data_IF_922159243172
#
_entry.id   IF_922159243172
#
_cell.length_a   1.000
_cell.length_b   1.000
_cell.length_c   1.000
_cell.angle_alpha   90.00
_cell.angle_beta   90.00
_cell.angle_gamma   90.00
#
_symmetry.space_group_name_H-M   'P 1'
#
loop_
_entity.id
_entity.type
_entity.pdbx_description
1 polymer ?
#
# COMPACT_ATOMS: atom_id res chain seq x y z
N UNK A 1 -21.53 7.64 -46.98
CA UNK A 1 -22.00 6.68 -45.98
C UNK A 1 -20.98 6.17 -44.71
N UNK A 2 -19.94 4.94 -45.86
CA UNK A 2 -18.51 4.49 -45.50
C UNK A 2 -17.80 5.62 -44.17
N UNK A 3 -17.87 6.97 -44.58
CA UNK A 3 -17.13 7.87 -43.72
C UNK A 3 -17.93 8.24 -42.46
N UNK A 4 -19.27 8.22 -42.37
CA UNK A 4 -19.94 8.69 -41.16
C UNK A 4 -20.04 7.28 -40.30
N UNK A 5 -20.14 5.91 -40.99
CA UNK A 5 -19.87 4.99 -39.87
C UNK A 5 -18.53 4.82 -39.14
N UNK A 6 -17.28 5.36 -40.10
CA UNK A 6 -15.69 5.37 -39.50
C UNK A 6 -15.70 6.32 -38.40
N UNK A 7 -16.49 7.78 -38.44
CA UNK A 7 -16.55 8.19 -37.42
C UNK A 7 -17.20 8.02 -36.42
N UNK A 8 -18.68 7.09 -36.51
CA UNK A 8 -19.30 7.02 -35.26
C UNK A 8 -18.56 5.58 -34.69
N UNK A 9 -17.86 4.90 -35.25
CA UNK A 9 -16.94 3.70 -34.39
C UNK A 9 -15.94 4.26 -33.58
N UNK A 10 -15.02 5.68 -34.65
CA UNK A 10 -14.14 6.16 -33.98
C UNK A 10 -14.50 7.18 -32.54
N UNK A 11 -15.77 7.48 -32.64
CA UNK A 11 -16.40 8.26 -31.81
C UNK A 11 -16.36 7.25 -30.26
N UNK A 12 -16.79 6.10 -30.31
CA UNK A 12 -17.93 4.78 -29.95
C UNK A 12 -16.20 3.92 -29.44
N UNK A 13 -15.52 4.35 -29.97
CA UNK A 13 -13.91 3.83 -29.26
C UNK A 13 -13.05 4.67 -28.23
N UNK A 14 -13.65 6.39 -28.81
CA UNK A 14 -12.82 6.80 -27.51
C UNK A 14 -13.29 7.32 -26.18
N UNK A 15 -14.98 6.69 -26.39
CA UNK A 15 -15.20 6.23 -24.91
C UNK A 15 -15.19 5.13 -24.18
N UNK A 16 -14.28 3.97 -24.45
CA UNK A 16 -13.98 3.31 -23.57
C UNK A 16 -12.53 4.35 -22.93
N UNK A 17 -12.98 4.99 -21.61
CA UNK A 17 -12.09 5.63 -20.59
C UNK A 17 -11.40 4.57 -19.73
N UNK A 18 -10.46 4.67 -19.23
CA UNK A 18 -9.84 3.75 -18.64
C UNK A 18 -10.33 3.42 -17.15
N UNK A 19 -11.30 2.80 -16.50
CA UNK A 19 -12.36 2.98 -15.53
C UNK A 19 -10.59 2.27 -14.83
N UNK A 20 -9.65 3.03 -14.22
CA UNK A 20 -8.31 1.95 -13.14
C UNK A 20 -9.26 1.40 -12.06
N UNK A 21 -9.28 0.39 -12.02
CA UNK A 21 -10.07 -0.63 -10.86
C UNK A 21 -9.02 -0.04 -9.89
N UNK A 22 -9.44 0.39 -8.45
CA UNK A 22 -8.68 1.14 -7.42
C UNK A 22 -7.74 -0.43 -6.65
N UNK A 23 -6.70 0.22 -6.61
CA UNK A 23 -5.53 -0.95 -5.96
C UNK A 23 -6.42 -1.39 -4.33
N UNK A 24 -5.49 -2.44 -4.13
CA UNK A 24 -5.91 -3.17 -3.06
C UNK A 24 -5.86 -2.20 -1.56
N UNK A 25 -4.96 -1.08 -1.95
CA UNK A 25 -5.02 0.11 -0.49
C UNK A 25 -5.95 0.74 -0.44
N UNK A 26 -6.25 1.15 -1.71
CA UNK A 26 -7.02 2.30 -2.28
C UNK A 26 -8.44 1.82 -1.62
N UNK A 27 -8.47 0.50 -2.21
CA UNK A 27 -10.17 -0.13 -1.63
C UNK A 27 -10.34 -0.36 -0.10
N UNK A 28 -9.09 -0.32 0.34
CA UNK A 28 -8.63 -0.38 2.08
C UNK A 28 -9.44 0.49 2.48
N UNK A 29 -8.29 2.04 2.07
CA UNK A 29 -8.62 3.51 2.32
C UNK A 29 -9.88 3.52 2.73
N UNK A 30 -10.75 3.43 1.57
CA UNK A 30 -11.75 3.56 1.05
C UNK A 30 -12.97 3.30 2.17
N UNK A 31 -12.88 2.01 2.04
CA UNK A 31 -13.37 0.94 3.40
C UNK A 31 -13.69 1.94 5.14
N UNK A 32 -12.33 2.15 5.07
CA UNK A 32 -11.93 2.56 6.67
C UNK A 32 -12.37 4.27 6.55
N UNK A 33 -12.19 4.87 5.28
CA UNK A 33 -12.74 6.39 5.35
C UNK A 33 -14.33 6.25 5.52
N UNK A 34 -15.51 4.88 5.17
CA UNK A 34 -16.45 4.81 5.27
C UNK A 34 -17.21 4.60 6.15
N UNK A 35 -16.20 3.66 7.20
CA UNK A 35 -16.99 2.99 8.34
C UNK A 35 -17.46 4.32 9.37
N UNK A 36 -18.02 3.89 10.32
CA UNK A 36 -18.64 4.24 10.93
C UNK A 36 -17.86 4.11 12.58
N UNK A 37 -17.51 3.79 13.17
CA UNK A 37 -16.30 3.22 14.13
C UNK A 37 -15.60 4.30 14.62
N UNK A 38 -15.48 4.50 16.04
CA UNK A 38 -14.38 5.87 16.28
C UNK A 38 -12.96 5.63 15.88
N UNK A 39 -12.86 7.49 15.89
CA UNK A 39 -11.45 7.28 14.86
C UNK A 39 -9.97 6.83 15.65
N UNK A 40 -10.36 7.18 17.14
CA UNK A 40 -9.04 6.71 17.74
C UNK A 40 -8.82 5.30 17.47
N UNK A 41 -9.42 3.96 16.97
CA UNK A 41 -9.39 2.59 17.08
C UNK A 41 -9.09 2.45 15.53
N UNK A 42 -9.23 3.19 14.45
CA UNK A 42 -8.76 3.12 13.08
C UNK A 42 -8.09 3.92 12.72
N UNK A 43 -6.92 2.65 11.70
CA UNK A 43 -5.98 3.06 10.71
C UNK A 43 -6.52 3.24 9.41
N UNK A 44 -6.48 4.66 8.59
CA UNK A 44 -6.82 4.72 7.47
C UNK A 44 -5.29 4.57 6.66
N UNK A 45 -5.57 3.29 6.00
CA UNK A 45 -4.15 3.08 5.21
C UNK A 45 -4.13 4.28 4.14
N UNK A 46 -2.10 4.79 3.70
CA UNK A 46 -1.68 5.24 3.19
C UNK A 46 -1.41 4.83 2.13
N UNK A 47 -1.58 4.74 0.94
CA UNK A 47 -1.44 4.47 -0.36
C UNK A 47 -0.09 5.44 -1.15
N UNK A 48 0.83 4.82 -1.41
CA UNK A 48 1.66 5.54 -2.75
C UNK A 48 0.96 5.62 -4.06
N UNK A 49 1.61 6.12 -4.66
CA UNK A 49 1.19 6.56 -6.42
C UNK A 49 1.20 5.33 -7.13
N UNK A 50 1.41 4.21 -6.61
CA UNK A 50 0.95 3.06 -7.50
C UNK A 50 0.04 2.51 -6.91
N UNK A 51 -0.57 2.84 -5.65
CA UNK A 51 -1.34 1.77 -5.10
C UNK A 51 -0.75 1.06 -4.23
N UNK A 52 0.12 0.71 -3.90
CA UNK A 52 0.61 0.03 -2.88
C UNK A 52 0.63 0.84 -1.73
N UNK A 53 0.55 -0.44 -0.85
CA UNK A 53 0.73 0.16 0.95
C UNK A 53 1.77 1.37 1.39
N UNK A 54 2.10 2.39 1.52
CA UNK A 54 3.19 2.63 2.37
C UNK A 54 3.59 1.95 3.87
N UNK A 55 5.07 1.23 3.63
CA UNK A 55 5.54 0.31 4.83
C UNK A 55 5.12 0.82 6.14
N UNK A 56 5.32 2.16 6.24
CA UNK A 56 4.74 2.47 7.96
C UNK A 56 2.98 3.59 7.90
N UNK A 57 2.12 2.70 8.61
CA UNK A 57 1.08 2.87 9.01
C UNK A 57 0.74 3.67 10.33
N UNK A 58 0.04 4.90 10.33
CA UNK A 58 -0.10 4.92 11.92
C UNK A 58 -1.44 5.64 11.90
N UNK A 59 -1.89 5.34 13.56
CA UNK A 59 -3.18 6.01 13.73
C UNK A 59 -3.27 7.31 14.11
N UNK A 60 -4.23 7.82 13.06
CA UNK A 60 -4.36 9.32 13.03
C UNK A 60 -4.38 9.46 14.34
N UNK A 61 -5.09 9.13 15.57
CA UNK A 61 -5.14 9.73 16.49
C UNK A 61 -4.67 9.30 17.67
N UNK A 62 -3.33 8.80 17.66
CA UNK A 62 -2.60 7.65 18.50
C UNK A 62 -0.97 8.08 17.99
N UNK A 63 -0.30 7.92 18.83
CA UNK A 63 1.40 7.74 18.86
C UNK A 63 2.06 6.02 17.96
N UNK A 64 0.72 5.26 18.15
CA UNK A 64 0.80 3.91 17.68
C UNK A 64 1.01 4.20 16.05
N UNK A 65 1.93 3.06 15.46
CA UNK A 65 2.05 2.96 13.90
C UNK A 65 2.53 1.21 14.06
N UNK A 66 1.83 1.10 12.80
CA UNK A 66 2.35 -0.70 12.33
C UNK A 66 2.93 -0.75 11.09
N UNK A 67 4.08 -1.11 10.80
CA UNK A 67 4.19 -1.69 9.51
C UNK A 67 3.39 -2.67 8.33
N UNK A 68 3.25 -2.21 7.28
CA UNK A 68 2.97 -3.42 6.01
C UNK A 68 3.44 -3.58 5.02
N UNK A 69 3.20 -4.61 4.64
CA UNK A 69 3.86 -4.99 3.15
C UNK A 69 3.22 -4.01 2.28
N UNK A 70 3.94 -3.93 0.89
CA UNK A 70 3.59 -3.47 -0.25
C UNK A 70 2.13 -4.06 -0.90
N UNK A 71 1.91 -5.23 -0.56
CA UNK A 71 0.99 -5.99 -0.71
C UNK A 71 -0.11 -6.25 0.23
N UNK A 72 0.05 -5.16 1.45
CA UNK A 72 -1.12 -4.78 2.26
C UNK A 72 -0.67 -5.96 3.41
N UNK A 73 0.35 -7.09 3.77
CA UNK A 73 0.76 -7.84 4.63
C UNK A 73 0.58 -7.47 5.78
N UNK A 74 0.05 -7.32 6.92
CA UNK A 74 0.55 -6.72 8.33
C UNK A 74 1.88 -7.59 8.77
N UNK A 75 2.74 -6.73 8.91
CA UNK A 75 4.07 -7.18 9.28
C UNK A 75 4.71 -7.07 10.76
N UNK A 76 3.81 -5.90 11.72
CA UNK A 76 4.49 -5.92 13.10
C UNK A 76 2.99 -5.43 13.31
N UNK A 77 2.99 -5.90 15.19
CA UNK A 77 2.12 -5.34 15.87
C UNK A 77 2.41 -4.05 16.41
N UNK A 78 1.17 -2.94 16.66
CA UNK A 78 1.05 -1.74 16.38
C UNK A 78 2.16 -1.15 18.06
N UNK A 79 3.08 0.02 17.67
CA UNK A 79 4.04 -0.05 18.42
C UNK A 79 4.77 1.41 18.61
N UNK A 80 4.86 2.32 19.33
CA UNK A 80 4.90 3.81 19.68
C UNK A 80 6.40 3.89 19.15
N UNK A 81 7.09 2.46 19.30
CA UNK A 81 8.44 3.01 19.42
C UNK A 81 9.15 2.80 17.72
N UNK A 82 8.14 2.91 17.21
CA UNK A 82 8.51 2.43 15.44
C UNK A 82 9.22 3.80 14.97
N UNK A 83 10.04 3.79 13.95
CA UNK A 83 10.81 4.93 13.42
C UNK A 83 10.61 4.68 11.78
N UNK A 84 10.75 3.64 11.38
CA UNK A 84 10.74 3.41 9.99
C UNK A 84 9.91 2.13 10.07
N UNK A 85 9.58 1.79 9.01
CA UNK A 85 9.14 0.41 8.17
C UNK A 85 10.05 -0.26 7.29
N UNK A 86 11.23 0.51 6.16
CA UNK A 86 11.99 -0.04 5.24
C UNK A 86 12.56 -1.05 5.65
N UNK A 87 13.05 -0.79 6.13
CA UNK A 87 14.06 -2.66 6.59
C UNK A 87 13.36 -3.48 6.58
N UNK A 88 11.99 -3.42 7.35
CA UNK A 88 11.19 -4.47 7.79
C UNK A 88 10.30 -4.82 6.09
N UNK A 89 10.11 -4.05 5.75
CA UNK A 89 8.95 -4.33 4.35
C UNK A 89 10.31 -5.10 3.31
N UNK A 90 11.33 -4.21 3.65
CA UNK A 90 12.63 -4.73 2.36
C UNK A 90 12.83 -6.19 2.87
N UNK A 91 12.79 -6.52 4.25
CA UNK A 91 13.23 -7.88 4.42
C UNK A 91 12.38 -8.96 3.88
N UNK A 92 11.10 -8.60 4.38
CA UNK A 92 9.59 -9.23 3.64
C UNK A 92 9.83 -9.67 2.44
N UNK A 93 9.90 -8.63 1.55
CA UNK A 93 10.00 -8.98 0.21
C UNK A 93 11.07 -9.98 -0.26
N UNK A 94 12.61 -9.75 0.07
CA UNK A 94 13.60 -10.72 -0.15
C UNK A 94 13.24 -11.76 0.29
N UNK A 95 12.74 -12.29 1.77
CA UNK A 95 12.07 -13.91 1.98
C UNK A 95 11.04 -13.85 1.76
N UNK A 96 10.15 -13.34 0.83
CA UNK A 96 9.16 -13.80 0.13
C UNK A 96 9.63 -14.33 -1.42
N UNK A 97 10.59 -13.81 -1.90
CA UNK A 97 11.36 -13.93 -2.97
C UNK A 97 12.45 -15.48 -3.07
N UNK A 98 12.28 -15.69 -2.02
CA UNK A 98 13.45 -17.09 -1.93
C UNK A 98 14.28 -16.79 -2.25
N UNK A 99 15.15 -15.40 -1.82
CA UNK A 99 15.84 -14.90 -2.81
C UNK A 99 17.28 -15.96 -2.71
N UNK A 100 17.70 -17.07 -2.84
CA UNK A 100 18.76 -17.90 -2.38
C UNK A 100 20.18 -16.52 -3.30
N UNK A 101 21.04 -16.55 -2.09
CA UNK A 101 22.19 -15.95 -2.12
C UNK A 101 22.02 -13.77 -2.05
N UNK A 102 20.70 -13.81 -1.96
CA UNK A 102 20.91 -11.92 -1.53
C UNK A 102 20.72 -12.17 -0.26
N UNK A 103 21.91 -11.29 0.39
CA UNK A 103 21.32 -10.94 1.92
C UNK A 103 20.40 -10.24 2.46
N UNK A 104 19.55 -10.86 2.96
CA UNK A 104 18.37 -10.15 3.85
C UNK A 104 18.99 -9.35 4.82
N UNK A 105 18.78 -8.07 4.53
CA UNK A 105 18.61 -7.06 6.01
C UNK A 105 18.45 -7.79 7.17
N UNK A 106 19.72 -7.20 7.88
CA UNK A 106 19.42 -7.36 9.27
C UNK A 106 18.27 -5.83 10.00
N UNK A 107 17.49 -5.86 10.61
CA UNK A 107 16.27 -4.74 11.07
C UNK A 107 16.46 -4.60 12.79
N UNK A 108 16.26 -3.48 12.89
CA UNK A 108 16.64 -3.19 14.83
C UNK A 108 14.73 -3.35 15.37
N UNK A 109 14.31 -3.19 16.44
CA UNK A 109 13.24 -3.43 16.75
C UNK A 109 12.31 -2.07 16.16
N UNK A 110 13.00 -0.76 16.11
CA UNK A 110 12.20 0.17 15.95
C UNK A 110 12.06 0.47 14.30
N UNK A 111 12.39 -0.87 13.64
CA UNK A 111 12.13 -0.79 12.04
C UNK A 111 12.80 -0.55 11.19
N UNK A 112 14.09 0.79 12.02
CA UNK A 112 15.65 1.08 11.05
C UNK A 112 16.66 -0.36 10.76
N UNK A 113 17.17 -0.32 9.84
CA UNK A 113 18.85 -0.82 9.77
C UNK A 113 19.58 -1.20 10.48
N UNK A 114 19.86 -2.01 10.93
CA UNK A 114 20.76 -2.62 11.67
C UNK A 114 22.19 -2.10 11.33
N UNK A 115 23.24 -1.21 11.65
CA UNK A 115 23.87 -0.69 11.37
C UNK A 115 25.68 -2.23 11.66
N UNK A 116 25.94 -2.43 10.16
CA UNK A 116 27.25 -3.26 10.64
C UNK A 116 27.84 -3.15 11.40
#
# INVERSE_FOLDING_TARGET
MMRILILLVVAMAVITESVQALSDCEEHRNREMKSSAPLPMRLIPNCDKNGDYLPMQCFKSSKFCRCYSKDGDLLTPPSTKLKSCDCIAKKNEMQKKNAAGSSIPQCNADGTYKKS
#
